data_IF_824567724770
#
_entry.id   IF_824567724770
#
_cell.length_a   1.000
_cell.length_b   1.000
_cell.length_c   1.000
_cell.angle_alpha   90.00
_cell.angle_beta   90.00
_cell.angle_gamma   90.00
#
_symmetry.space_group_name_H-M   'P 1'
#
loop_
_entity.id
_entity.type
_entity.pdbx_description
1 polymer ?
#
# COMPACT_ATOMS: atom_id res chain seq x y z
N UNK A 1 -29.41 19.24 6.26
CA UNK A 1 -29.18 18.39 5.06
C UNK A 1 -27.91 18.78 4.07
N UNK A 2 -27.05 17.94 4.47
CA UNK A 2 -26.33 17.51 2.92
C UNK A 2 -26.07 16.49 2.02
N UNK A 3 -27.34 16.33 1.63
CA UNK A 3 -27.24 15.33 0.55
C UNK A 3 -26.65 16.25 -0.61
N UNK A 4 -25.37 16.18 -1.24
CA UNK A 4 -24.64 16.63 -2.32
C UNK A 4 -23.29 15.66 -2.05
N UNK A 5 -23.50 15.01 -3.33
CA UNK A 5 -22.36 14.23 -3.78
C UNK A 5 -22.63 12.68 -2.50
N UNK A 6 -22.34 11.78 -3.47
CA UNK A 6 -22.43 10.30 -3.25
C UNK A 6 -21.04 9.70 -3.46
N UNK A 7 -19.91 10.61 -2.66
CA UNK A 7 -18.61 10.37 -2.23
C UNK A 7 -19.10 9.97 -0.89
N UNK A 8 -18.68 8.47 -0.53
CA UNK A 8 -18.23 7.47 0.02
C UNK A 8 -17.41 8.61 1.27
N UNK A 9 -17.69 8.54 2.46
CA UNK A 9 -16.96 9.42 3.27
C UNK A 9 -15.59 8.81 3.63
N UNK A 10 -14.94 10.05 3.22
CA UNK A 10 -13.59 10.27 3.35
C UNK A 10 -12.61 8.63 3.43
N UNK A 11 -12.52 8.38 2.70
CA UNK A 11 -11.46 7.13 1.75
C UNK A 11 -10.28 6.94 3.14
N UNK A 12 -9.91 5.59 4.25
CA UNK A 12 -8.76 6.09 4.49
C UNK A 12 -7.15 5.65 3.70
N UNK A 13 -5.86 6.03 4.00
CA UNK A 13 -5.14 5.55 2.68
C UNK A 13 -4.00 5.40 4.07
N UNK A 14 -3.68 4.08 3.78
CA UNK A 14 -2.04 3.65 4.39
C UNK A 14 -1.15 3.59 2.89
N UNK A 15 -0.11 4.25 3.12
CA UNK A 15 1.12 4.22 2.54
C UNK A 15 2.14 2.73 3.20
N UNK A 16 2.71 2.06 1.87
CA UNK A 16 3.65 1.00 2.21
C UNK A 16 4.83 1.28 1.78
N UNK A 17 5.52 1.66 2.00
CA UNK A 17 7.14 2.04 1.77
C UNK A 17 7.99 1.17 1.74
N UNK A 18 8.65 0.68 0.77
CA UNK A 18 9.57 -0.16 0.51
C UNK A 18 11.24 0.69 0.26
N UNK A 19 12.17 -0.05 0.60
CA UNK A 19 13.87 0.92 0.39
C UNK A 19 14.69 -0.44 0.60
N UNK A 20 15.98 -0.03 -0.66
CA UNK A 20 16.63 -1.16 -1.00
C UNK A 20 18.26 -0.45 -1.40
N UNK A 21 19.02 -0.92 -1.27
CA UNK A 21 20.43 -0.13 -1.73
C UNK A 21 20.08 -0.70 -3.78
N UNK A 22 19.86 -1.35 -4.00
CA UNK A 22 19.73 -1.98 -5.75
C UNK A 22 18.25 -2.06 -6.04
N UNK A 23 18.08 -1.62 -7.08
CA UNK A 23 16.45 -0.96 -7.43
C UNK A 23 15.80 -2.33 -7.42
N UNK A 24 17.28 -3.48 -9.06
CA UNK A 24 16.84 -4.49 -9.09
C UNK A 24 15.49 -5.75 -8.05
N UNK A 25 16.14 -5.33 -6.77
CA UNK A 25 15.85 -6.08 -5.56
C UNK A 25 14.15 -5.68 -5.69
N UNK A 26 13.66 -4.61 -5.67
CA UNK A 26 12.82 -3.79 -5.28
C UNK A 26 11.35 -4.48 -6.37
N UNK A 27 12.10 -4.43 -7.73
CA UNK A 27 11.26 -5.13 -8.80
C UNK A 27 11.34 -6.43 -8.71
N UNK A 28 12.22 -6.88 -8.00
CA UNK A 28 11.99 -8.86 -8.08
C UNK A 28 10.86 -8.78 -6.65
N UNK A 29 10.91 -8.30 -5.41
CA UNK A 29 10.08 -8.36 -4.46
C UNK A 29 8.54 -7.97 -5.18
N UNK A 30 8.20 -6.81 -6.14
CA UNK A 30 7.19 -6.88 -6.77
C UNK A 30 6.63 -7.83 -7.83
N UNK A 31 7.68 -8.81 -8.61
CA UNK A 31 7.52 -9.53 -9.61
C UNK A 31 7.58 -11.01 -8.55
N UNK A 32 7.62 -11.22 -7.47
CA UNK A 32 7.66 -12.42 -6.45
C UNK A 32 6.57 -12.38 -6.05
N UNK A 33 6.02 -11.23 -5.96
CA UNK A 33 5.02 -10.90 -4.63
C UNK A 33 3.77 -10.70 -5.81
N UNK A 34 3.40 -10.68 -7.09
CA UNK A 34 2.52 -10.02 -7.97
C UNK A 34 1.25 -10.54 -7.52
N UNK A 35 1.26 -11.72 -7.35
CA UNK A 35 0.15 -12.76 -6.75
C UNK A 35 -1.14 -12.30 -5.56
N UNK A 36 0.34 -11.97 -4.48
CA UNK A 36 -0.46 -11.14 -3.40
C UNK A 36 -1.10 -10.45 -3.74
N UNK A 37 -0.38 -9.26 -4.34
CA UNK A 37 -1.61 -8.23 -4.82
C UNK A 37 -2.43 -8.22 -5.81
N UNK A 38 -2.79 -9.51 -6.64
CA UNK A 38 -4.01 -9.42 -7.02
C UNK A 38 -4.83 -10.55 -6.56
N UNK A 39 -4.73 -11.51 -5.28
CA UNK A 39 -5.35 -11.78 -4.58
C UNK A 39 -6.39 -10.63 -3.52
N UNK A 40 -5.27 -9.58 -3.37
CA UNK A 40 -5.93 -8.50 -2.22
C UNK A 40 -7.13 -7.88 -3.09
N UNK A 41 -6.92 -7.59 -4.70
CA UNK A 41 -7.96 -7.59 -5.32
C UNK A 41 -9.45 -8.53 -5.68
N UNK A 42 -8.82 -9.68 -5.76
CA UNK A 42 -9.93 -10.80 -5.07
C UNK A 42 -10.98 -10.94 -3.93
N UNK A 43 -10.11 -10.19 -3.15
CA UNK A 43 -10.52 -10.28 -1.50
C UNK A 43 -11.62 -8.78 -1.19
N UNK A 44 -10.95 -7.83 -2.02
CA UNK A 44 -11.38 -6.72 -1.77
C UNK A 44 -12.19 -6.09 -3.09
N UNK A 45 -13.28 -5.53 -3.19
CA UNK A 45 -13.78 -4.84 -4.40
C UNK A 45 -13.33 -3.73 -4.54
N UNK A 46 -13.11 -3.35 -5.66
CA UNK A 46 -12.49 -2.04 -6.02
C UNK A 46 -13.02 -0.84 -5.10
N UNK A 47 -14.49 -0.98 -4.63
CA UNK A 47 -14.96 0.17 -4.31
C UNK A 47 -14.35 0.19 -2.98
N UNK A 48 -14.10 -0.80 -2.08
CA UNK A 48 -13.71 -1.44 -1.04
C UNK A 48 -12.09 -0.82 -0.45
N UNK A 49 -11.64 -1.22 -1.61
CA UNK A 49 -9.99 -0.97 -1.85
C UNK A 49 -9.42 -1.09 -2.76
N UNK A 50 -8.62 -0.05 -2.72
CA UNK A 50 -7.94 0.40 -4.41
C UNK A 50 -6.35 0.64 -3.76
N UNK A 51 -5.69 -0.35 -4.83
CA UNK A 51 -4.69 -0.62 -4.62
C UNK A 51 -4.10 0.14 -5.89
N UNK A 52 -2.98 1.31 -4.98
CA UNK A 52 -2.64 2.45 -6.08
C UNK A 52 -0.48 2.19 -6.19
N UNK A 53 -0.68 1.77 -7.42
CA UNK A 53 1.47 1.54 -7.27
C UNK A 53 1.71 -0.10 -7.57
N UNK A 54 2.64 -0.24 -7.48
CA UNK A 54 4.23 0.27 -7.30
C UNK A 54 4.33 1.05 -7.70
N UNK A 55 5.25 1.77 -7.00
CA UNK A 55 5.31 3.49 -8.23
C UNK A 55 6.96 3.74 -7.24
N UNK A 56 7.91 4.61 -8.28
CA UNK A 56 9.16 4.90 -7.28
C UNK A 56 8.35 6.11 -6.27
N UNK A 57 9.12 5.94 -5.53
CA UNK A 57 8.56 7.69 -4.68
C UNK A 57 9.20 8.88 -5.24
N UNK A 58 8.41 10.12 -4.92
CA UNK A 58 8.87 11.43 -5.93
C UNK A 58 10.13 11.19 -5.70
N UNK A 59 11.07 10.92 -4.79
CA UNK A 59 12.60 11.00 -4.79
C UNK A 59 12.95 9.61 -4.60
N UNK A 60 13.05 8.86 -5.90
CA UNK A 60 13.53 7.77 -6.30
C UNK A 60 14.54 7.30 -5.56
N UNK A 61 15.94 7.99 -5.12
CA UNK A 61 17.02 7.57 -4.67
C UNK A 61 17.20 8.52 -3.43
N UNK A 62 17.06 7.68 -2.30
CA UNK A 62 18.07 8.99 -0.70
C UNK A 62 18.90 8.12 0.04
N UNK A 63 19.44 8.75 0.47
CA UNK A 63 21.22 8.02 0.98
C UNK A 63 21.76 6.82 0.29
N UNK A 64 21.34 6.72 -1.01
CA UNK A 64 21.81 5.50 -1.76
C UNK A 64 21.00 4.65 -2.16
N UNK A 65 19.72 4.23 -1.51
CA UNK A 65 18.16 3.98 -1.36
C UNK A 65 17.41 3.96 -2.45
N UNK A 66 17.04 3.18 -3.12
CA UNK A 66 15.83 3.08 -4.14
C UNK A 66 14.47 2.87 -3.27
N UNK A 67 13.59 4.24 -3.06
CA UNK A 67 12.30 3.66 -3.17
C UNK A 67 11.10 4.13 -3.68
N UNK A 68 10.10 2.62 -3.11
CA UNK A 68 9.63 2.30 -3.81
C UNK A 68 8.44 2.69 -2.83
N UNK A 69 7.07 2.67 -3.36
CA UNK A 69 5.86 2.77 -1.86
C UNK A 69 4.32 2.36 -3.30
N UNK A 70 3.24 1.63 -2.39
CA UNK A 70 2.26 1.23 -2.45
C UNK A 70 1.09 2.28 -1.75
N UNK A 71 0.26 2.49 -2.41
CA UNK A 71 -1.05 3.61 -1.71
C UNK A 71 -1.97 2.20 -1.22
N UNK A 72 -2.47 2.15 -0.29
CA UNK A 72 -3.98 1.83 0.03
C UNK A 72 -4.72 2.38 0.03
N UNK A 73 -5.90 2.60 -0.33
CA UNK A 73 -7.23 3.86 -0.60
C UNK A 73 -8.40 2.59 0.09
N UNK A 74 -8.66 2.48 1.16
CA UNK A 74 -10.04 1.67 1.63
C UNK A 74 -11.03 2.76 2.18
N UNK A 75 -12.22 1.95 1.68
CA UNK A 75 -13.42 2.26 2.58
C UNK A 75 -13.69 3.11 4.20
N UNK A 76 -12.82 2.08 4.90
CA UNK A 76 -12.67 2.63 6.50
C UNK A 76 -11.15 1.69 6.63
N UNK A 77 -11.50 1.86 8.14
CA UNK A 77 -10.20 1.36 8.74
C UNK A 77 -9.86 0.50 9.17
N UNK A 78 -11.27 -0.56 8.89
CA UNK A 78 -10.91 -1.80 8.94
C UNK A 78 -10.75 -2.66 7.61
N UNK A 79 -10.76 -2.05 6.70
CA UNK A 79 -10.28 -2.44 5.35
C UNK A 79 -9.07 -2.23 5.14
N UNK A 80 -8.45 -1.36 5.40
CA UNK A 80 -6.83 -0.75 5.76
C UNK A 80 -6.55 -2.03 6.60
N UNK A 81 -6.53 -2.01 7.92
CA UNK A 81 -6.40 -2.64 8.57
C UNK A 81 -6.12 -4.31 8.37
N UNK A 82 -7.15 -4.78 7.46
CA UNK A 82 -7.25 -6.01 7.22
C UNK A 82 -6.56 -6.23 5.61
N UNK A 83 -6.44 -5.28 5.31
CA UNK A 83 -5.26 -5.02 3.36
C UNK A 83 -3.94 -5.24 3.94
N UNK A 84 -3.41 -4.47 5.08
CA UNK A 84 -2.52 -4.38 5.58
C UNK A 84 -1.64 -5.78 6.48
N UNK A 85 -2.91 -6.23 7.36
CA UNK A 85 -2.80 -7.53 7.70
C UNK A 85 -2.43 -8.43 6.49
N UNK A 86 -3.29 -8.90 5.81
CA UNK A 86 -3.00 -10.09 4.44
C UNK A 86 -2.08 -9.47 3.79
N UNK A 87 -0.79 -7.81 3.67
CA UNK A 87 0.33 -8.04 2.95
C UNK A 87 1.48 -8.57 3.98
N UNK A 88 1.22 -7.95 5.22
CA UNK A 88 2.03 -8.05 6.28
C UNK A 88 2.25 -10.06 6.80
N UNK A 89 1.25 -10.88 6.24
CA UNK A 89 1.38 -12.01 6.02
C UNK A 89 1.56 -12.94 5.19
N UNK A 90 1.31 -12.37 4.12
CA UNK A 90 1.59 -12.88 2.56
C UNK A 90 2.91 -12.55 2.12
N UNK A 91 3.55 -11.17 1.97
CA UNK A 91 4.36 -10.30 1.58
C UNK A 91 5.55 -11.46 1.85
N UNK A 92 6.41 -12.35 0.81
CA UNK A 92 7.98 -12.46 0.83
C UNK A 92 8.69 -11.29 0.74
N UNK A 93 9.20 -10.88 1.87
CA UNK A 93 10.38 -9.64 2.09
C UNK A 93 11.30 -10.10 2.31
N UNK A 94 12.83 -10.08 1.45
CA UNK A 94 14.22 -10.24 1.93
C UNK A 94 14.33 -9.18 3.15
N UNK A 95 15.08 -9.82 3.90
CA UNK A 95 15.73 -9.19 5.04
C UNK A 95 16.30 -7.91 4.67
N UNK A 96 16.98 -7.23 3.47
CA UNK A 96 17.85 -6.90 3.31
C UNK A 96 17.01 -5.46 2.75
N UNK A 97 15.14 -6.01 2.49
CA UNK A 97 14.54 -4.86 2.20
C UNK A 97 13.95 -4.11 3.44
N UNK A 98 14.41 -2.68 3.49
CA UNK A 98 13.15 -2.17 4.61
C UNK A 98 11.77 -1.72 4.02
N UNK A 99 10.49 -2.55 5.07
CA UNK A 99 9.42 -2.19 5.03
C UNK A 99 8.58 -1.10 5.56
N UNK A 100 7.92 -0.15 5.32
CA UNK A 100 7.80 0.61 6.57
C UNK A 100 6.34 1.07 5.91
N UNK A 101 5.21 0.65 7.19
CA UNK A 101 3.71 1.00 6.85
C UNK A 101 3.32 2.27 7.92
N UNK A 102 2.68 3.14 7.10
CA UNK A 102 2.32 4.75 7.34
C UNK A 102 0.51 4.62 7.26
N UNK A 103 -0.03 4.41 8.56
CA UNK A 103 -1.75 4.61 8.02
C UNK A 103 -1.76 5.84 8.99
N UNK A 104 -2.86 6.35 7.77
CA UNK A 104 -3.00 8.31 7.67
C UNK A 104 -3.95 8.18 8.93
N UNK A 105 -3.90 8.50 9.92
CA UNK A 105 -5.23 8.86 11.24
C UNK A 105 -5.93 9.54 10.98
N UNK A 106 -5.95 10.35 9.32
CA UNK A 106 -6.91 11.82 9.01
C UNK A 106 -8.42 11.15 9.08
N UNK A 107 -9.05 9.89 9.04
CA UNK A 107 -9.40 9.54 10.70
C UNK A 107 -10.20 9.86 11.44
N UNK A 108 -9.63 10.15 12.78
CA UNK A 108 -10.02 10.60 14.08
C UNK A 108 -10.40 12.09 14.14
N UNK A 109 -11.79 12.53 13.35
CA UNK A 109 -12.62 13.68 13.42
C UNK A 109 -14.07 13.43 13.03
#
# INVERSE_FOLDING_TARGET
>A
MRKALNYPPHYKIARILFSHKKEENLIKLFNTNSNVFSDLNSIFSSKELMLLGPTPAPLPKINRNFRYHIILKGRDVSVISSAVKFIRENLKISSTIKMAIDIDPTSLL
#
